data_IF_665347458745
#
_entry.id   IF_665347458745
#
_cell.length_a   1.000
_cell.length_b   1.000
_cell.length_c   1.000
_cell.angle_alpha   90.00
_cell.angle_beta   90.00
_cell.angle_gamma   90.00
#
_symmetry.space_group_name_H-M   'P 1'
#
loop_
_entity.id
_entity.type
_entity.pdbx_description
1 polymer ?
#
# COMPACT_ATOMS: atom_id res chain seq x y z
N UNK A 1 23.70 -6.89 -8.04
CA UNK A 1 22.91 -6.35 -8.61
C UNK A 1 21.53 -6.72 -8.73
N UNK A 2 20.50 -7.33 -8.05
CA UNK A 2 19.48 -7.68 -8.19
C UNK A 2 18.74 -7.03 -9.45
N UNK A 3 17.87 -7.46 -10.18
CA UNK A 3 17.47 -6.58 -11.19
C UNK A 3 15.90 -6.59 -10.68
N UNK A 4 15.41 -5.42 -11.38
CA UNK A 4 14.08 -5.25 -10.89
C UNK A 4 12.84 -6.22 -11.55
N UNK A 5 13.04 -6.93 -11.96
CA UNK A 5 12.29 -7.76 -12.79
C UNK A 5 12.42 -9.48 -12.16
N UNK A 6 13.27 -9.55 -11.36
CA UNK A 6 13.71 -10.46 -10.48
C UNK A 6 12.55 -10.24 -9.61
N UNK A 7 12.76 -9.33 -8.73
CA UNK A 7 12.31 -9.03 -7.22
C UNK A 7 10.82 -8.83 -8.06
N UNK A 8 10.32 -8.62 -9.15
CA UNK A 8 8.99 -8.67 -9.62
C UNK A 8 8.25 -10.10 -9.55
N UNK A 9 9.13 -10.82 -10.26
CA UNK A 9 8.94 -12.04 -10.44
C UNK A 9 8.81 -12.93 -9.05
N UNK A 10 9.53 -12.36 -8.08
CA UNK A 10 9.62 -12.83 -7.37
C UNK A 10 8.25 -12.60 -6.35
N UNK A 11 7.81 -11.54 -6.07
CA UNK A 11 6.35 -11.50 -5.62
C UNK A 11 5.35 -11.86 -6.21
N UNK A 12 5.53 -11.67 -7.82
CA UNK A 12 4.31 -12.48 -8.64
C UNK A 12 4.43 -13.62 -8.11
N UNK A 13 5.21 -14.36 -7.57
CA UNK A 13 5.15 -15.91 -7.49
C UNK A 13 4.72 -15.86 -6.02
N UNK A 14 4.76 -14.82 -4.85
CA UNK A 14 4.11 -14.59 -3.75
C UNK A 14 2.29 -14.65 -3.52
N UNK A 15 2.09 -14.16 -4.57
CA UNK A 15 0.63 -13.33 -5.04
C UNK A 15 -0.18 -14.39 -5.92
N UNK A 16 0.92 -15.20 -6.63
CA UNK A 16 -0.02 -15.83 -7.63
C UNK A 16 -1.16 -16.83 -6.84
N UNK A 17 -2.34 -17.40 -7.70
CA UNK A 17 -3.38 -17.78 -7.23
C UNK A 17 -3.84 -17.89 -5.88
N UNK A 18 -3.51 -16.48 -5.22
CA UNK A 18 -4.37 -16.17 -3.88
C UNK A 18 -5.74 -15.69 -4.43
N UNK A 19 -6.69 -15.88 -3.92
CA UNK A 19 -8.07 -15.53 -3.68
C UNK A 19 -8.31 -13.99 -3.85
N UNK A 20 -9.09 -13.86 -4.54
CA UNK A 20 -9.09 -12.28 -4.25
C UNK A 20 -10.05 -12.18 -3.26
N UNK A 21 -9.69 -11.36 -1.62
CA UNK A 21 -10.27 -10.99 -0.96
C UNK A 21 -11.06 -9.77 -0.75
N UNK A 22 -11.90 -9.95 0.24
CA UNK A 22 -12.98 -8.68 0.33
C UNK A 22 -13.29 -8.16 1.37
N UNK A 23 -12.03 -8.30 2.54
CA UNK A 23 -12.54 -7.99 3.77
C UNK A 23 -11.85 -6.91 4.63
N UNK A 24 -12.05 -7.04 5.68
CA UNK A 24 -11.80 -5.34 6.14
C UNK A 24 -10.00 -4.81 6.49
N UNK A 25 -9.05 -5.88 6.57
CA UNK A 25 -7.96 -5.44 7.03
C UNK A 25 -7.46 -4.53 5.31
N UNK A 26 -8.17 -5.45 4.02
CA UNK A 26 -7.42 -4.58 3.19
C UNK A 26 -7.55 -3.04 2.88
N UNK A 27 -8.66 -2.05 3.61
CA UNK A 27 -9.23 -1.17 3.42
C UNK A 27 -7.73 -0.70 5.03
N UNK A 28 -7.66 -1.38 5.88
CA UNK A 28 -7.11 -1.15 6.93
C UNK A 28 -5.56 -0.65 6.35
N UNK A 29 -5.23 -1.59 5.96
CA UNK A 29 -3.45 -1.48 4.93
C UNK A 29 -3.70 -0.48 4.66
N UNK A 30 -4.28 0.06 3.73
CA UNK A 30 -4.44 1.20 2.83
C UNK A 30 -4.32 2.03 3.49
N UNK A 31 -5.19 2.35 4.18
CA UNK A 31 -5.30 3.66 5.72
C UNK A 31 -4.11 3.71 5.79
N UNK A 32 -3.28 2.46 6.66
CA UNK A 32 -1.94 3.13 7.53
C UNK A 32 -0.73 3.29 6.36
N UNK A 33 -0.92 2.82 5.49
CA UNK A 33 -0.20 3.52 3.94
C UNK A 33 -0.03 4.66 3.73
N UNK A 34 -0.89 5.17 3.58
CA UNK A 34 -1.65 6.81 3.51
C UNK A 34 -0.95 7.63 4.59
N UNK A 35 -0.93 7.07 6.21
CA UNK A 35 -0.74 8.08 7.32
C UNK A 35 1.18 7.76 7.20
N UNK A 36 1.52 6.69 7.07
CA UNK A 36 3.02 6.53 6.36
C UNK A 36 3.53 7.21 5.46
N UNK A 37 2.92 7.64 4.41
CA UNK A 37 3.66 8.62 3.33
C UNK A 37 3.33 9.88 3.75
N UNK A 38 2.31 10.03 4.74
CA UNK A 38 1.95 11.45 5.08
C UNK A 38 3.47 11.51 6.23
N UNK A 39 3.81 10.61 6.92
CA UNK A 39 4.83 11.16 7.58
C UNK A 39 5.86 11.46 7.40
N UNK A 40 6.18 10.36 6.25
CA UNK A 40 7.27 11.29 5.17
C UNK A 40 7.32 12.34 4.54
N UNK A 41 5.80 12.92 4.26
CA UNK A 41 5.90 13.95 3.12
C UNK A 41 6.34 15.01 3.92
N UNK A 42 5.93 14.84 5.21
CA UNK A 42 6.04 15.95 6.10
C UNK A 42 7.66 16.17 6.20
N UNK A 43 8.24 15.12 6.64
CA UNK A 43 9.67 15.32 6.81
C UNK A 43 10.36 15.87 5.72
N UNK A 44 9.82 15.36 4.44
CA UNK A 44 10.55 15.81 3.12
C UNK A 44 9.85 17.23 3.28
N UNK A 45 9.10 17.98 3.70
CA UNK A 45 8.95 19.31 2.99
C UNK A 45 8.04 19.42 2.03
N UNK A 46 7.21 18.20 1.86
CA UNK A 46 6.05 18.06 0.31
C UNK A 46 4.90 18.94 0.53
N UNK A 47 4.69 20.29 0.27
CA UNK A 47 3.59 20.85 0.95
C UNK A 47 2.11 20.51 -0.32
N UNK A 48 2.48 19.64 -1.29
CA UNK A 48 1.49 19.85 -2.30
C UNK A 48 0.35 19.09 -1.77
N UNK A 49 -1.05 19.12 -2.29
CA UNK A 49 -2.32 18.21 -2.26
C UNK A 49 -1.88 16.69 -2.60
N UNK A 50 -0.68 15.77 -2.25
CA UNK A 50 -0.69 14.93 -2.59
C UNK A 50 -1.73 14.11 -2.50
N UNK A 51 -2.67 13.94 -1.59
CA UNK A 51 -3.78 12.92 -1.23
C UNK A 51 -4.64 12.82 -2.07
N UNK A 52 -4.92 14.04 -2.39
CA UNK A 52 -6.17 14.59 -3.70
C UNK A 52 -5.50 14.46 -5.08
N UNK A 53 -4.10 14.28 -5.19
CA UNK A 53 -3.38 14.52 -6.22
C UNK A 53 -3.16 12.68 -6.94
N UNK A 54 -2.86 12.13 -5.90
CA UNK A 54 -2.39 10.59 -6.55
C UNK A 54 -3.31 9.57 -7.07
N UNK A 55 -4.35 10.43 -7.47
CA UNK A 55 -5.62 9.82 -8.52
C UNK A 55 -5.38 10.54 -9.78
N UNK A 56 -4.25 10.90 -10.00
CA UNK A 56 -4.24 11.22 -11.28
C UNK A 56 -2.24 11.29 -11.39
N UNK A 57 -1.52 11.61 -10.25
CA UNK A 57 -0.47 11.95 -10.27
C UNK A 57 0.57 10.93 -9.50
N UNK A 58 0.41 9.37 -10.07
CA UNK A 58 0.84 8.45 -9.42
C UNK A 58 2.21 8.70 -8.99
N UNK A 59 3.43 9.16 -9.39
CA UNK A 59 4.57 9.40 -9.25
C UNK A 59 4.53 10.32 -8.29
N UNK A 60 3.75 10.60 -7.13
CA UNK A 60 3.29 11.14 -5.89
C UNK A 60 3.64 9.72 -4.66
N UNK A 61 3.66 8.19 -5.16
CA UNK A 61 3.50 7.51 -4.22
C UNK A 61 4.61 7.02 -4.01
N UNK A 62 5.63 7.48 -4.97
CA UNK A 62 7.63 7.64 -5.08
C UNK A 62 8.43 8.09 -4.49
N UNK A 63 8.80 7.79 -2.78
CA UNK A 63 9.39 8.31 -2.05
C UNK A 63 10.98 8.45 -2.68
N UNK A 64 11.42 7.47 -3.66
CA UNK A 64 12.68 7.44 -3.51
C UNK A 64 12.29 8.35 -5.11
N UNK A 65 11.56 8.61 -6.00
CA UNK A 65 11.44 9.61 -7.24
C UNK A 65 11.22 11.12 -6.60
N UNK A 66 10.58 11.36 -5.16
CA UNK A 66 10.48 12.89 -4.79
C UNK A 66 11.93 13.00 -4.23
N UNK A 67 12.57 12.10 -3.31
CA UNK A 67 13.62 12.46 -2.58
C UNK A 67 15.20 12.68 -3.93
N UNK A 68 15.51 11.30 -4.54
CA UNK A 68 16.46 11.01 -4.73
C UNK A 68 16.01 10.31 -6.56
N UNK A 69 15.58 11.06 -6.89
CA UNK A 69 15.15 11.18 -8.81
C UNK A 69 16.23 10.61 -9.67
N UNK A 70 17.03 10.65 -9.03
CA UNK A 70 18.73 9.95 -10.45
C UNK A 70 19.24 8.81 -9.59
N UNK A 71 18.79 8.42 -8.51
CA UNK A 71 18.61 6.82 -8.44
C UNK A 71 17.39 5.96 -9.20
N UNK A 72 16.59 6.58 -9.92
CA UNK A 72 15.77 6.07 -10.61
C UNK A 72 15.69 6.07 -12.63
N UNK A 73 17.08 6.70 -12.55
CA UNK A 73 17.37 6.69 -14.16
C UNK A 73 17.81 5.27 -14.62
N UNK A 74 17.75 4.45 -13.84
CA UNK A 74 18.21 2.65 -14.46
C UNK A 74 17.34 1.84 -14.22
N UNK A 75 15.83 2.72 -13.80
CA UNK A 75 14.77 1.80 -13.53
C UNK A 75 14.35 1.83 -14.66
N UNK A 76 12.91 1.14 -14.92
CA UNK A 76 12.07 0.71 -15.73
C UNK A 76 11.04 2.14 -14.92
N UNK A 77 10.95 2.96 -15.90
CA UNK A 77 10.03 4.41 -15.65
C UNK A 77 8.05 3.57 -15.01
N UNK A 78 7.28 4.20 -14.43
CA UNK A 78 6.14 3.66 -14.55
C UNK A 78 5.42 3.93 -15.64
N UNK A 79 5.86 4.86 -16.62
CA UNK A 79 5.05 4.43 -18.03
C UNK A 79 5.45 2.85 -18.76
N UNK A 80 6.93 2.79 -19.06
CA UNK A 80 7.51 1.85 -19.07
C UNK A 80 7.16 0.06 -18.33
N UNK A 81 6.49 0.25 -16.86
CA UNK A 81 6.36 -0.87 -16.33
C UNK A 81 4.58 -0.86 -16.51
N UNK A 82 3.76 0.02 -17.02
CA UNK A 82 2.76 0.10 -17.32
C UNK A 82 2.23 -1.16 -18.91
N UNK A 83 3.38 -0.30 -19.61
CA UNK A 83 3.01 -0.55 -20.96
C UNK A 83 3.73 -2.78 -20.56
N UNK A 84 4.69 -3.11 -20.11
CA UNK A 84 5.55 -4.06 -20.48
C UNK A 84 5.31 -5.00 -19.58
N UNK A 85 3.77 -4.57 -18.44
CA UNK A 85 3.83 -6.14 -17.83
C UNK A 85 2.07 -6.35 -17.60
N UNK A 86 1.63 -6.18 -18.87
CA UNK A 86 0.05 -6.19 -19.04
C UNK A 86 -0.19 -7.53 -18.37
N UNK A 87 -0.69 -7.31 -16.81
CA UNK A 87 -1.20 -8.69 -16.70
C UNK A 87 -2.63 -8.88 -16.40
N UNK A 88 -3.14 -9.74 -17.55
CA UNK A 88 -4.88 -9.42 -18.02
C UNK A 88 -4.65 -10.82 -17.47
N UNK A 89 -5.89 -11.04 -16.09
CA UNK A 89 -6.14 -12.26 -15.41
C UNK A 89 -5.78 -12.22 -13.82
N UNK A 90 -4.77 -11.79 -13.58
CA UNK A 90 -4.38 -10.79 -12.06
C UNK A 90 -5.19 -10.42 -11.20
N UNK A 91 -5.27 -10.28 -10.29
CA UNK A 91 -5.88 -10.05 -9.03
C UNK A 91 -5.67 -8.24 -9.00
N UNK A 92 -4.25 -8.17 -9.55
CA UNK A 92 -4.48 -6.22 -9.44
C UNK A 92 -4.19 -5.71 -11.24
N UNK A 93 -5.08 -4.68 -10.93
CA UNK A 93 -4.73 -3.78 -12.86
C UNK A 93 -3.46 -3.32 -12.80
N UNK A 94 -2.50 -4.14 -13.56
CA UNK A 94 -1.44 -3.01 -14.16
C UNK A 94 -1.51 -2.30 -14.93
N UNK A 95 -2.74 -2.77 -15.75
CA UNK A 95 -2.86 -1.96 -17.41
C UNK A 95 -3.78 -0.69 -17.07
N UNK A 96 -3.42 0.35 -16.55
CA UNK A 96 -4.65 1.56 -16.73
C UNK A 96 -3.73 2.54 -15.81
N UNK A 97 -3.59 3.66 -16.46
CA UNK A 97 -3.65 4.96 -16.19
C UNK A 97 -4.17 5.39 -14.43
N UNK A 98 -5.45 5.03 -14.82
CA UNK A 98 -6.51 5.27 -13.57
C UNK A 98 -6.75 4.45 -12.04
N UNK A 99 -5.73 3.22 -12.64
CA UNK A 99 -5.89 2.17 -11.93
C UNK A 99 -4.23 2.39 -10.94
N UNK A 100 -4.24 2.48 -9.44
CA UNK A 100 -3.32 3.21 -8.76
C UNK A 100 -2.27 1.63 -8.34
N UNK A 101 -2.74 0.52 -8.57
CA UNK A 101 -2.43 -0.29 -8.30
C UNK A 101 -0.55 -0.56 -9.00
N UNK A 102 -0.34 -0.06 -10.60
CA UNK A 102 0.62 0.17 -10.78
C UNK A 102 1.76 1.08 -10.32
N UNK A 103 1.13 2.15 -10.34
CA UNK A 103 1.62 3.39 -8.75
C UNK A 103 2.43 2.88 -7.58
N UNK A 104 1.19 2.23 -7.15
CA UNK A 104 1.95 1.47 -5.83
C UNK A 104 3.04 0.08 -5.67
N UNK A 105 2.41 -0.30 -6.84
CA UNK A 105 3.72 -1.45 -7.16
C UNK A 105 5.19 -0.89 -7.42
N UNK A 106 4.92 -0.24 -8.10
CA UNK A 106 6.16 0.44 -8.79
C UNK A 106 6.90 1.38 -7.58
N UNK A 107 6.41 2.04 -6.93
CA UNK A 107 6.88 2.79 -5.87
C UNK A 107 7.75 1.42 -4.38
N UNK A 108 6.62 0.72 -4.33
CA UNK A 108 7.25 -0.32 -4.01
C UNK A 108 8.63 -0.80 -4.04
N UNK A 109 8.31 -1.44 -5.22
CA UNK A 109 9.85 -2.04 -5.81
C UNK A 109 10.95 -0.86 -5.74
N UNK A 110 10.85 0.27 -6.28
CA UNK A 110 11.93 1.20 -6.25
C UNK A 110 12.56 0.98 -4.75
N UNK A 111 11.69 1.55 -3.65
CA UNK A 111 11.86 1.37 -2.07
C UNK A 111 12.56 -0.07 -2.19
N UNK A 112 11.91 -0.88 -2.12
CA UNK A 112 12.96 -2.52 -1.85
C UNK A 112 14.70 -2.47 -2.58
N UNK A 113 14.44 -1.34 -4.02
CA UNK A 113 15.81 -1.14 -4.58
C UNK A 113 16.80 -0.91 -3.95
N UNK A 114 16.34 0.62 -3.26
CA UNK A 114 17.22 1.64 -2.70
C UNK A 114 17.03 2.57 -1.63
N UNK A 115 16.02 1.47 -0.24
CA UNK A 115 15.76 2.21 1.02
C UNK A 115 17.70 2.04 1.53
N UNK A 116 18.06 0.93 1.48
CA UNK A 116 19.47 1.09 1.71
C UNK A 116 20.30 1.91 1.44
N UNK A 117 20.29 2.84 0.54
CA UNK A 117 21.37 4.15 -0.28
C UNK A 117 21.50 5.33 0.67
N UNK A 118 22.69 5.51 1.10
CA UNK A 118 23.17 6.24 2.13
C UNK A 118 22.44 8.19 2.26
N UNK A 119 21.73 8.31 0.53
CA UNK A 119 20.82 9.42 1.04
C UNK A 119 19.43 9.16 1.92
N UNK A 120 19.33 8.08 2.50
CA UNK A 120 18.02 7.66 2.84
C UNK A 120 18.40 7.23 4.51
N UNK A 121 19.75 7.45 4.98
CA UNK A 121 20.64 7.77 6.16
C UNK A 121 19.69 8.39 7.27
N UNK A 122 19.05 9.80 7.08
CA UNK A 122 18.69 10.88 7.77
C UNK A 122 16.94 10.89 8.26
N UNK A 123 16.60 9.56 7.20
CA UNK A 123 15.08 8.83 7.60
C UNK A 123 14.95 8.05 8.32
N UNK A 124 16.19 7.18 8.74
CA UNK A 124 16.11 5.87 9.70
C UNK A 124 14.90 5.43 10.53
N UNK A 125 14.24 6.74 11.00
CA UNK A 125 13.67 6.99 12.20
C UNK A 125 12.40 6.58 11.95
N UNK A 126 12.33 7.06 10.64
CA UNK A 126 11.05 6.43 9.63
C UNK A 126 9.87 5.61 9.55
N UNK A 127 9.25 5.22 9.38
CA UNK A 127 8.48 3.68 9.19
C UNK A 127 8.81 3.43 7.90
N UNK A 128 8.93 2.30 7.64
CA UNK A 128 8.49 1.49 6.15
C UNK A 128 7.43 2.17 5.63
N UNK A 129 6.84 2.92 4.47
CA UNK A 129 5.75 3.70 3.81
C UNK A 129 5.40 2.30 3.17
N UNK A 130 6.01 1.63 2.59
CA UNK A 130 5.18 0.19 1.65
C UNK A 130 5.12 -0.92 2.11
N UNK A 131 5.41 -1.30 3.30
CA UNK A 131 5.11 -2.31 4.55
C UNK A 131 3.45 -2.92 3.96
N UNK A 132 3.06 -1.66 4.41
CA UNK A 132 1.24 -1.99 4.45
C UNK A 132 0.60 -2.19 3.03
N UNK A 133 1.77 -1.64 2.06
CA UNK A 133 0.78 -2.31 0.44
C UNK A 133 1.51 -3.07 -0.30
N UNK A 134 3.09 -3.90 0.40
CA UNK A 134 3.59 -5.07 0.60
C UNK A 134 2.13 -6.15 0.89
N UNK A 135 1.76 -5.88 2.19
CA UNK A 135 1.28 -6.90 3.12
C UNK A 135 -0.45 -6.96 2.23
N UNK A 136 -1.02 -5.90 1.92
CA UNK A 136 -2.40 -5.07 1.18
C UNK A 136 -2.08 -6.36 0.07
N UNK A 137 -1.36 -6.31 -0.64
CA UNK A 137 -1.06 -7.63 -1.98
C UNK A 137 -1.01 -8.97 -1.30
N UNK A 138 -0.18 -9.44 -0.60
CA UNK A 138 -0.29 -10.75 -0.12
C UNK A 138 -1.27 -11.17 0.41
N UNK A 139 -2.29 -10.38 1.02
CA UNK A 139 -3.46 -11.02 1.60
C UNK A 139 -4.59 -11.20 0.76
N UNK A 140 -3.80 -10.76 -0.70
CA UNK A 140 -5.03 -10.46 -1.59
C UNK A 140 -6.15 -9.98 -2.43
N UNK A 141 -5.64 -8.46 -1.47
CA UNK A 141 -6.59 -7.42 -1.61
C UNK A 141 -5.91 -6.49 -3.08
N UNK A 142 -6.38 -5.75 -3.36
CA UNK A 142 -6.14 -4.77 -4.41
C UNK A 142 -6.61 -2.92 -4.27
N UNK A 143 -5.68 -2.24 -4.94
CA UNK A 143 -6.29 -1.24 -5.33
C UNK A 143 -6.99 -0.75 -6.80
N UNK A 144 -8.76 -0.87 -6.74
CA UNK A 144 -9.52 -0.45 -8.19
C UNK A 144 -8.90 0.51 -8.65
N UNK A 145 -9.36 1.75 -7.73
CA UNK A 145 -9.47 3.45 -8.83
C UNK A 145 -9.59 4.10 -7.38
N UNK A 146 -8.86 5.32 -7.92
CA UNK A 146 -8.88 6.27 -7.12
C UNK A 146 -9.27 7.56 -7.63
N UNK A 147 -10.01 8.29 -6.53
CA UNK A 147 -10.58 9.46 -7.08
C UNK A 147 -9.84 10.51 -6.02
N UNK A 148 -10.42 12.14 -6.41
CA UNK A 148 -9.35 13.05 -5.14
C UNK A 148 -9.54 12.61 -4.17
N UNK A 149 -11.05 12.68 -3.40
CA UNK A 149 -11.33 12.17 -1.93
C UNK A 149 -11.62 10.56 -1.55
N UNK A 150 -11.14 9.80 -2.41
CA UNK A 150 -11.56 8.65 -2.04
C UNK A 150 -11.20 7.40 -2.53
N UNK A 151 -10.57 5.97 -2.54
CA UNK A 151 -10.82 4.78 -2.98
C UNK A 151 -11.02 3.77 -3.20
N UNK A 152 -10.98 3.01 -4.16
CA UNK A 152 -12.07 2.02 -4.21
C UNK A 152 -10.84 0.71 -3.63
N UNK A 153 -11.33 -0.08 -2.35
CA UNK A 153 -11.04 -0.95 -2.58
C UNK A 153 -11.26 -2.42 -2.78
N UNK A 154 -10.65 -3.33 -3.61
CA UNK A 154 -11.17 -4.93 -3.84
C UNK A 154 -12.34 -4.82 -5.00
N UNK A 155 -12.65 -3.63 -5.26
CA UNK A 155 -14.03 -2.88 -6.34
C UNK A 155 -15.16 -3.17 -5.31
N UNK A 156 -15.43 -3.06 -3.93
CA UNK A 156 -16.16 -3.46 -3.16
C UNK A 156 -16.78 -2.13 -2.91
N UNK A 157 -15.59 -1.33 -1.97
CA UNK A 157 -15.65 -0.26 -1.06
C UNK A 157 -14.94 0.97 -1.32
N UNK A 158 -16.39 2.37 -1.45
CA UNK A 158 -15.44 3.40 -1.65
C UNK A 158 -14.96 4.45 -0.30
N UNK A 159 -13.46 4.07 0.09
CA UNK A 159 -13.38 4.68 1.28
C UNK A 159 -12.48 5.71 1.56
N UNK A 160 -12.62 6.86 2.24
CA UNK A 160 -12.65 8.27 1.88
C UNK A 160 -10.70 8.47 2.48
N UNK A 161 -9.94 8.89 1.99
CA UNK A 161 -8.79 9.23 2.13
C UNK A 161 -8.47 10.33 3.17
N UNK A 162 -7.77 9.56 4.25
CA UNK A 162 -6.99 9.69 5.57
C UNK A 162 -5.49 9.16 5.86
N UNK A 163 -5.50 10.21 6.51
CA UNK A 163 -4.22 10.23 7.18
C UNK A 163 -3.43 10.69 8.26
N UNK A 164 -4.80 9.85 9.65
CA UNK A 164 -4.73 9.99 10.97
C UNK A 164 -4.68 8.07 11.35
N UNK A 165 -4.59 7.28 10.41
CA UNK A 165 -4.45 5.82 11.11
C UNK A 165 -3.65 5.15 10.74
N UNK A 166 -3.30 3.93 12.24
CA UNK A 166 -2.33 3.42 12.01
C UNK A 166 -2.75 2.31 12.50
N UNK A 167 -2.30 1.05 12.03
CA UNK A 167 -1.93 -0.41 12.31
C UNK A 167 -1.13 -0.78 13.23
N UNK A 168 -1.56 -0.95 14.91
CA UNK A 168 -0.72 -1.60 15.59
C UNK A 168 0.42 -2.96 15.13
N UNK A 169 -0.03 -3.32 14.16
CA UNK A 169 0.84 -4.36 13.72
C UNK A 169 0.52 -5.28 12.10
N UNK A 170 1.37 -5.90 11.72
CA UNK A 170 1.00 -6.15 10.23
C UNK A 170 1.17 -7.43 10.27
N UNK A 171 1.30 -8.29 11.75
CA UNK A 171 1.25 -9.85 11.71
C UNK A 171 0.08 -10.55 10.84
N UNK A 172 -0.07 -11.00 10.13
CA UNK A 172 -0.97 -11.92 9.67
C UNK A 172 -2.04 -12.63 10.47
N UNK A 173 -2.25 -13.02 11.53
CA UNK A 173 -3.04 -13.86 12.39
C UNK A 173 -3.76 -12.44 12.93
N UNK A 174 -3.19 -11.41 12.83
CA UNK A 174 -4.00 -10.16 13.56
C UNK A 174 -4.51 -9.46 12.20
N UNK A 175 -4.48 -9.58 11.20
CA UNK A 175 -5.16 -9.21 10.17
C UNK A 175 -6.49 -9.74 10.22
N UNK A 176 -6.13 -11.24 10.04
CA UNK A 176 -7.15 -12.63 9.88
C UNK A 176 -7.99 -12.40 10.85
N UNK A 177 -7.42 -12.05 12.51
CA UNK A 177 -8.46 -11.74 13.40
C UNK A 177 -9.44 -10.18 13.60
N UNK A 178 -8.47 -9.18 12.65
CA UNK A 178 -9.88 -8.35 12.44
C UNK A 178 -11.01 -8.83 11.40
N UNK A 179 -10.30 -9.79 10.14
CA UNK A 179 -11.59 -9.89 9.11
C UNK A 179 -12.51 -10.91 10.18
N UNK A 180 -12.39 -11.52 10.87
CA UNK A 180 -13.47 -12.53 11.43
C UNK A 180 -13.94 -11.52 12.36
N UNK A 181 -14.05 -10.40 12.57
CA UNK A 181 -14.72 -10.03 13.61
C UNK A 181 -14.98 -8.54 13.29
N UNK A 182 -14.72 -8.25 11.86
CA UNK A 182 -15.15 -6.93 11.38
C UNK A 182 -15.17 -7.06 10.11
N UNK A 183 -16.85 -7.19 10.12
CA UNK A 183 -17.68 -7.55 8.79
C UNK A 183 -17.73 -6.18 8.06
N UNK A 184 -17.23 -6.30 6.58
CA UNK A 184 -16.96 -5.38 5.97
C UNK A 184 -18.59 -4.96 5.20
N UNK A 185 -19.21 -6.21 4.98
CA UNK A 185 -20.24 -5.83 4.08
C UNK A 185 -21.37 -6.24 5.12
N UNK A 186 -21.94 -5.24 5.78
CA UNK A 186 -23.55 -5.57 6.75
C UNK A 186 -23.57 -6.45 7.67
N UNK A 187 -22.03 -7.15 8.26
CA UNK A 187 -22.09 -7.12 9.56
C UNK A 187 -22.52 -6.25 10.87
N UNK A 188 -22.86 -6.60 11.73
CA UNK A 188 -22.74 -5.17 13.32
C UNK A 188 -21.34 -4.78 13.46
N UNK A 189 -20.16 -5.10 12.75
CA UNK A 189 -18.92 -4.49 13.36
C UNK A 189 -18.36 -3.68 12.49
N UNK A 190 -18.89 -3.04 10.87
CA UNK A 190 -18.02 -2.31 10.48
C UNK A 190 -16.90 -2.17 10.13
N UNK A 191 -16.11 -0.99 9.27
CA UNK A 191 -14.55 -1.11 9.64
C UNK A 191 -14.44 -0.20 10.36
N UNK A 192 -13.54 -0.97 11.40
CA UNK A 192 -13.29 -0.09 12.43
C UNK A 192 -11.90 1.22 11.94
N UNK A 193 -12.42 2.39 13.14
CA UNK A 193 -11.57 3.69 13.34
C UNK A 193 -10.00 2.85 14.42
N UNK A 194 -9.92 4.19 14.43
CA UNK A 194 -8.38 3.93 15.25
C UNK A 194 -8.31 3.46 16.79
N UNK A 195 -9.36 3.65 17.61
CA UNK A 195 -9.39 3.49 18.90
C UNK A 195 -10.16 2.06 18.40
N UNK A 196 -11.00 1.71 17.93
CA UNK A 196 -11.34 0.49 17.59
C UNK A 196 -9.92 -0.58 17.03
N UNK A 197 -9.40 -0.25 16.65
CA UNK A 197 -8.39 -1.35 16.00
C UNK A 197 -7.73 -1.32 16.82
N UNK A 198 -7.03 -0.36 18.13
CA UNK A 198 -6.28 -0.71 19.06
C UNK A 198 -6.67 -1.58 19.80
N UNK A 199 -8.02 -1.18 20.27
CA UNK A 199 -8.56 -2.47 20.87
C UNK A 199 -8.55 -3.69 20.86
N UNK A 200 -8.72 -4.11 19.35
CA UNK A 200 -8.86 -5.06 18.83
C UNK A 200 -7.52 -5.78 18.95
N UNK A 201 -6.31 -4.85 19.07
CA UNK A 201 -5.04 -5.22 19.40
C UNK A 201 -4.75 -6.43 21.05
N UNK A 202 -5.08 -5.20 21.32
CA UNK A 202 -5.22 -5.72 22.97
C UNK A 202 -5.53 -7.06 23.33
N UNK A 203 -7.28 -6.77 22.67
CA UNK A 203 -8.04 -8.46 22.41
C UNK A 203 -6.95 -10.17 21.97
N UNK A 204 -6.68 -9.49 20.93
CA UNK A 204 -5.74 -10.66 19.96
C UNK A 204 -4.52 -10.71 20.95
N UNK A 205 -3.73 -9.78 21.52
CA UNK A 205 -2.68 -10.02 22.11
C UNK A 205 -2.98 -10.97 23.49
N UNK A 206 -4.32 -10.59 23.93
CA UNK A 206 -4.41 -11.24 25.51
C UNK A 206 -4.93 -12.84 24.91
N UNK A 207 -5.22 -12.90 23.97
CA UNK A 207 -5.69 -14.46 23.24
C UNK A 207 -4.79 -15.49 22.61
N UNK A 208 -3.64 -14.79 22.81
CA UNK A 208 -2.02 -15.39 22.18
C UNK A 208 -1.09 -15.33 23.51
N UNK A 209 -1.84 -15.29 24.93
CA UNK A 209 -1.24 -15.99 26.08
C UNK A 209 -2.18 -17.30 26.79
#
# INVERSE_FOLDING_TARGET
MEKFQDKLNEFKTQIKGRKIQTDTAGILLFKDFLSKMEEWNNIIGFDEDWLNKISRQHDLLNVIGILAPDLLKNVISLNEFRKNSPQNGDTFNLSSARSLDAGLIHALFCWDFFKNNSVFDKFKNLPNPYDSIKALYITGHYVDKSEPTKITIDSKSDVKKQTDFRLPSLDYDFLDYIDAVCERNGGSGGIPNQERTNQLWEEFQKKKK
#
